data_IF_469471107766
#
_entry.id   IF_469471107766
#
_cell.length_a   1.000
_cell.length_b   1.000
_cell.length_c   1.000
_cell.angle_alpha   90.00
_cell.angle_beta   90.00
_cell.angle_gamma   90.00
#
_symmetry.space_group_name_H-M   'P 1'
#
loop_
_entity.id
_entity.type
_entity.pdbx_description
1 polymer ?
#
# COMPACT_ATOMS: atom_id res chain seq x y z
N UNK A 1 34.24 10.03 21.77
CA UNK A 1 34.82 10.72 20.97
C UNK A 1 34.44 11.55 21.45
N UNK A 2 35.40 12.40 20.50
CA UNK A 2 34.88 14.07 20.12
C UNK A 2 34.30 14.62 18.38
N UNK A 3 33.70 15.03 18.38
CA UNK A 3 33.02 15.52 17.37
C UNK A 3 33.09 17.48 17.28
N UNK A 4 34.12 17.79 16.37
CA UNK A 4 33.60 19.26 16.31
C UNK A 4 33.16 19.32 14.59
N UNK A 5 32.23 20.10 14.89
CA UNK A 5 31.28 21.11 13.95
C UNK A 5 31.38 22.15 13.89
N UNK A 6 30.97 23.06 12.91
CA UNK A 6 30.86 24.75 13.01
C UNK A 6 31.24 25.78 13.51
N UNK A 7 30.12 25.15 15.02
CA UNK A 7 29.83 26.37 15.97
C UNK A 7 29.61 25.39 16.87
N UNK A 8 30.10 23.65 17.15
CA UNK A 8 30.02 23.35 18.24
C UNK A 8 30.71 21.92 18.58
N UNK A 9 31.19 21.96 19.40
CA UNK A 9 31.78 20.63 20.21
C UNK A 9 31.01 19.26 20.64
N UNK A 10 30.98 18.09 20.17
CA UNK A 10 30.09 17.13 21.45
C UNK A 10 31.38 16.15 21.58
N UNK A 11 31.10 15.43 22.87
CA UNK A 11 32.10 14.85 23.48
C UNK A 11 30.75 13.84 24.02
N UNK A 12 31.51 12.22 23.48
CA UNK A 12 30.43 11.18 23.83
C UNK A 12 30.96 9.71 24.00
N UNK A 13 30.50 9.43 24.94
CA UNK A 13 31.51 7.96 25.79
C UNK A 13 30.58 6.82 24.65
N UNK A 14 29.85 7.07 24.53
CA UNK A 14 28.72 6.06 23.73
C UNK A 14 27.97 6.25 22.62
N UNK A 15 28.49 4.93 21.59
CA UNK A 15 27.37 5.60 19.92
C UNK A 15 27.01 3.81 19.91
N UNK A 16 25.42 4.11 19.38
CA UNK A 16 24.68 3.10 19.25
C UNK A 16 24.02 3.37 18.01
N UNK A 17 23.91 2.56 16.85
CA UNK A 17 23.23 2.37 15.79
C UNK A 17 21.81 3.25 15.87
N UNK A 18 21.83 3.63 14.87
CA UNK A 18 20.45 3.74 14.37
C UNK A 18 19.56 3.69 13.58
N UNK A 19 18.69 3.72 13.61
CA UNK A 19 17.26 3.24 12.35
C UNK A 19 18.13 3.36 10.60
N UNK A 20 18.66 4.69 10.58
CA UNK A 20 19.72 4.85 9.45
C UNK A 20 18.64 5.74 8.33
N UNK A 21 19.26 6.30 7.16
CA UNK A 21 18.52 7.10 6.33
C UNK A 21 18.03 8.19 6.50
N UNK A 22 17.46 8.95 6.27
CA UNK A 22 17.08 10.55 5.85
C UNK A 22 15.74 11.14 7.08
N UNK A 23 16.07 12.32 7.32
CA UNK A 23 14.92 12.59 8.47
C UNK A 23 13.60 13.00 7.59
N UNK A 24 12.50 12.26 8.40
CA UNK A 24 10.80 11.67 7.76
C UNK A 24 10.67 13.55 7.32
N UNK A 25 10.29 13.53 6.19
CA UNK A 25 9.54 15.02 5.76
C UNK A 25 10.66 15.93 4.72
N UNK A 26 11.70 15.02 4.61
CA UNK A 26 12.84 15.52 3.64
C UNK A 26 12.88 15.25 2.06
N UNK A 27 11.52 14.48 2.08
CA UNK A 27 11.79 14.02 0.69
C UNK A 27 9.64 14.14 0.19
N UNK A 28 9.42 14.62 0.69
CA UNK A 28 7.94 15.13 0.45
C UNK A 28 7.64 14.11 0.86
N UNK A 29 5.85 14.03 0.04
CA UNK A 29 4.64 13.23 0.79
C UNK A 29 4.40 11.74 -0.48
N UNK A 30 4.23 10.91 -0.02
CA UNK A 30 3.15 9.75 -1.04
C UNK A 30 2.55 8.89 0.26
N UNK A 31 1.65 8.43 -1.30
CA UNK A 31 0.71 7.74 -0.67
C UNK A 31 0.67 5.94 -0.80
N UNK A 32 0.44 5.40 0.26
CA UNK A 32 0.87 3.95 0.93
C UNK A 32 -0.28 3.32 0.54
N UNK A 33 -0.54 2.28 0.09
CA UNK A 33 -1.26 1.15 -0.12
C UNK A 33 -1.12 0.61 1.06
N UNK A 34 -1.37 0.07 2.16
CA UNK A 34 -1.36 -0.10 3.34
C UNK A 34 -2.98 -1.67 3.73
N UNK A 35 -2.08 -2.86 3.78
CA UNK A 35 -2.89 -4.18 4.10
C UNK A 35 -2.89 -4.31 5.71
N UNK A 36 -2.85 -5.33 5.97
CA UNK A 36 -2.75 -5.97 6.87
C UNK A 36 -1.98 -6.98 7.07
N UNK A 37 -1.41 -7.38 5.66
CA UNK A 37 -0.08 -8.23 5.49
C UNK A 37 0.97 -7.80 5.91
N UNK A 38 1.92 -8.17 5.11
CA UNK A 38 3.85 -8.57 5.92
C UNK A 38 4.63 -7.41 4.79
N UNK A 39 3.63 -7.41 3.82
CA UNK A 39 4.85 -6.89 2.78
C UNK A 39 4.55 -5.21 2.67
N UNK A 40 3.35 -4.74 2.70
CA UNK A 40 2.70 -3.21 2.41
C UNK A 40 3.75 -2.55 3.62
N UNK A 41 3.62 -2.99 4.93
CA UNK A 41 4.20 -2.17 6.03
C UNK A 41 6.07 -2.05 5.67
N UNK A 42 6.61 -2.89 5.67
CA UNK A 42 8.22 -3.20 5.34
C UNK A 42 7.87 -2.05 3.97
N UNK A 43 7.54 -2.62 3.13
CA UNK A 43 7.42 -1.13 2.19
C UNK A 43 7.22 0.37 2.30
N UNK A 44 6.00 0.81 3.08
CA UNK A 44 6.16 1.69 3.88
C UNK A 44 7.36 2.45 4.50
N UNK A 45 7.84 1.58 5.19
CA UNK A 45 8.98 1.69 6.36
C UNK A 45 10.08 2.08 5.50
N UNK A 46 10.63 1.63 4.22
CA UNK A 46 11.40 1.56 3.50
C UNK A 46 11.41 3.07 2.79
N UNK A 47 10.52 3.69 2.39
CA UNK A 47 10.27 5.02 2.16
C UNK A 47 10.61 6.00 2.79
N UNK A 48 9.77 5.50 4.30
CA UNK A 48 9.83 6.69 5.26
C UNK A 48 11.50 6.51 5.57
N UNK A 49 12.08 5.60 5.82
CA UNK A 49 14.10 5.92 5.67
C UNK A 49 14.65 6.58 5.22
N UNK A 50 13.76 6.88 3.67
CA UNK A 50 14.16 7.65 2.40
C UNK A 50 13.89 9.03 2.68
N UNK A 51 13.20 9.20 3.64
CA UNK A 51 12.76 10.95 3.98
C UNK A 51 11.31 10.82 3.70
N UNK A 52 10.36 9.94 3.05
CA UNK A 52 9.48 10.23 2.66
C UNK A 52 8.10 10.75 4.09
N UNK A 53 7.45 11.57 3.72
CA UNK A 53 5.84 11.19 4.90
C UNK A 53 4.66 10.09 4.49
N UNK A 54 4.98 9.21 4.67
CA UNK A 54 3.76 8.17 4.18
C UNK A 54 2.32 8.52 4.61
N UNK A 55 1.40 8.31 3.85
CA UNK A 55 -0.04 8.47 4.34
C UNK A 55 -0.86 6.96 3.61
N UNK A 56 -0.92 6.38 4.65
CA UNK A 56 -1.49 4.97 4.24
C UNK A 56 -3.23 5.16 3.89
N UNK A 57 -3.63 4.48 2.63
CA UNK A 57 -4.93 3.61 2.41
C UNK A 57 -5.14 2.44 2.82
N UNK A 58 -5.96 1.93 3.24
CA UNK A 58 -6.37 0.09 4.06
C UNK A 58 -7.51 0.43 2.73
N UNK A 59 -7.78 -0.46 1.86
CA UNK A 59 -9.37 -0.92 1.66
C UNK A 59 -9.43 -2.12 1.95
N UNK A 60 -10.84 -1.40 3.03
CA UNK A 60 -11.52 -2.71 3.22
C UNK A 60 -12.72 -3.41 2.60
N UNK A 61 -12.79 -4.74 3.06
CA UNK A 61 -13.94 -5.94 2.65
C UNK A 61 -15.05 -5.20 3.10
N UNK A 62 -15.61 -4.18 3.92
CA UNK A 62 -16.96 -3.96 4.45
C UNK A 62 -17.56 -3.43 3.07
N UNK A 63 -18.71 -4.19 3.34
CA UNK A 63 -19.55 -4.48 4.23
C UNK A 63 -19.52 -5.70 3.87
N UNK A 64 -18.78 -6.76 3.46
CA UNK A 64 -18.90 -7.97 2.50
C UNK A 64 -17.92 -8.99 3.60
N UNK A 65 -17.43 -8.64 4.11
CA UNK A 65 -16.30 -9.28 5.40
C UNK A 65 -16.61 -8.07 6.58
N UNK A 66 -15.78 -8.81 7.31
CA UNK A 66 -16.09 -8.31 9.22
C UNK A 66 -14.58 -7.06 8.99
N UNK A 67 -14.08 -6.13 10.27
CA UNK A 67 -13.49 -5.24 10.30
C UNK A 67 -12.25 -5.60 10.88
N UNK A 68 -12.13 -6.93 11.28
CA UNK A 68 -10.79 -7.26 11.39
C UNK A 68 -9.42 -6.88 10.95
N UNK A 69 -9.80 -6.70 9.36
CA UNK A 69 -8.22 -6.32 8.94
C UNK A 69 -8.31 -4.84 9.17
N UNK A 70 -9.32 -4.01 9.34
CA UNK A 70 -8.55 -2.43 9.75
C UNK A 70 -8.02 -2.35 11.27
N UNK A 71 -8.40 -3.61 12.12
CA UNK A 71 -8.24 -3.49 13.70
C UNK A 71 -6.62 -3.69 13.32
N UNK A 72 -6.20 -4.63 12.43
CA UNK A 72 -4.72 -5.34 12.23
C UNK A 72 -4.05 -4.09 11.31
N UNK A 73 -4.59 -3.27 10.50
CA UNK A 73 -3.84 -1.72 10.52
C UNK A 73 -3.55 -0.90 10.94
N UNK A 74 -4.35 -0.42 11.90
CA UNK A 74 -4.10 0.23 13.24
C UNK A 74 -3.54 -0.20 14.05
N UNK A 75 -3.33 -0.95 14.23
CA UNK A 75 -2.24 -1.55 15.19
C UNK A 75 -0.46 -1.91 14.44
N UNK A 76 -1.08 -1.69 13.38
CA UNK A 76 0.32 -1.94 12.09
C UNK A 76 0.48 -0.12 11.91
N UNK A 77 -0.17 0.45 12.19
CA UNK A 77 -0.21 1.68 12.18
C UNK A 77 0.07 2.46 13.02
N UNK A 78 -0.11 2.59 14.53
CA UNK A 78 0.99 2.69 15.86
C UNK A 78 2.64 1.89 15.76
N UNK A 79 2.58 0.87 15.35
CA UNK A 79 4.06 0.21 15.14
C UNK A 79 4.42 1.53 13.88
N UNK A 80 3.98 1.73 13.23
CA UNK A 80 4.50 2.12 12.32
C UNK A 80 5.00 4.45 12.87
N UNK A 81 3.86 4.42 13.32
CA UNK A 81 3.83 5.68 14.14
C UNK A 81 4.87 5.27 15.39
N UNK A 82 5.69 4.92 15.73
CA UNK A 82 6.57 4.75 16.89
C UNK A 82 7.51 5.10 15.86
N UNK A 83 7.69 4.76 14.57
CA UNK A 83 9.26 4.94 14.28
C UNK A 83 9.20 6.26 13.34
N UNK A 84 8.34 6.99 13.58
CA UNK A 84 7.78 8.38 12.72
C UNK A 84 7.84 7.82 11.30
N UNK A 85 6.79 6.98 11.12
CA UNK A 85 7.34 6.53 9.70
C UNK A 85 5.82 6.58 8.87
N UNK A 86 4.39 7.49 9.71
CA UNK A 86 3.02 7.34 9.25
C UNK A 86 2.45 8.40 9.85
N UNK A 87 1.97 8.92 9.13
CA UNK A 87 1.38 10.69 9.36
C UNK A 87 -0.23 10.06 9.62
N UNK A 88 -1.05 9.42 9.24
CA UNK A 88 -2.56 9.28 9.25
C UNK A 88 -2.81 7.91 7.95
N UNK A 89 -3.69 7.03 8.64
CA UNK A 89 -4.31 6.05 7.31
C UNK A 89 -5.42 6.69 7.35
N UNK A 90 -5.78 6.73 5.46
CA UNK A 90 -7.67 6.31 5.18
C UNK A 90 -7.68 4.91 5.65
N UNK A 91 -8.95 4.77 5.87
CA UNK A 91 -9.78 3.17 5.17
C UNK A 91 -11.15 3.78 4.69
N UNK A 92 -10.79 2.78 3.16
CA UNK A 92 -11.79 2.82 2.06
C UNK A 92 -12.91 1.68 2.29
N UNK A 93 -14.15 1.95 2.61
CA UNK A 93 -14.90 0.83 2.37
C UNK A 93 -15.36 0.20 1.18
N UNK A 94 -14.05 -1.15 0.82
CA UNK A 94 -14.52 -1.45 -1.10
C UNK A 94 -15.25 -2.45 -1.06
N UNK A 95 -15.84 -2.89 -0.38
CA UNK A 95 -16.89 -4.66 -0.58
C UNK A 95 -17.35 -4.63 -1.18
N UNK A 96 -18.95 -3.41 -1.44
CA UNK A 96 -19.47 -3.28 -2.43
C UNK A 96 -19.37 -2.83 -3.88
N UNK A 97 -18.27 -2.47 -3.98
CA UNK A 97 -17.94 -1.91 -5.20
C UNK A 97 -16.85 -3.38 -5.56
N UNK A 98 -15.92 -4.03 -5.18
CA UNK A 98 -16.13 -5.30 -5.29
C UNK A 98 -16.36 -6.36 -5.64
N UNK A 99 -17.87 -6.41 -5.29
CA UNK A 99 -19.11 -7.35 -5.48
C UNK A 99 -19.62 -6.58 -7.10
N UNK A 100 -20.02 -5.69 -6.97
CA UNK A 100 -20.18 -4.92 -8.80
C UNK A 100 -19.11 -5.25 -9.35
N UNK A 101 -18.30 -5.38 -9.84
CA UNK A 101 -17.17 -5.64 -10.15
C UNK A 101 -17.12 -7.05 -10.37
N UNK A 102 -17.75 -7.94 -9.52
CA UNK A 102 -17.45 -9.06 -9.52
C UNK A 102 -18.44 -9.99 -10.58
N UNK A 103 -19.52 -9.23 -10.37
CA UNK A 103 -20.99 -9.20 -11.51
C UNK A 103 -20.65 -8.71 -13.18
N UNK A 104 -19.87 -7.54 -13.14
CA UNK A 104 -20.10 -6.97 -14.09
C UNK A 104 -18.78 -7.68 -15.25
N UNK A 105 -17.67 -7.51 -14.43
CA UNK A 105 -16.95 -8.24 -15.02
C UNK A 105 -15.78 -9.90 -15.69
N UNK A 106 -15.21 -10.18 -16.51
CA UNK A 106 -14.91 -11.21 -16.68
C UNK A 106 -14.08 -11.65 -15.51
N UNK A 107 -14.54 -12.46 -15.12
CA UNK A 107 -13.42 -13.65 -13.63
C UNK A 107 -11.97 -13.29 -13.52
N UNK A 108 -11.68 -13.63 -14.95
CA UNK A 108 -10.04 -13.90 -14.60
C UNK A 108 -9.31 -12.28 -14.85
N UNK A 109 -10.02 -11.25 -14.88
CA UNK A 109 -9.48 -9.86 -14.76
C UNK A 109 -10.09 -9.22 -13.51
N UNK A 110 -11.08 -10.16 -12.64
CA UNK A 110 -11.58 -8.90 -11.65
C UNK A 110 -10.16 -8.71 -10.75
N UNK A 111 -9.42 -9.19 -10.26
CA UNK A 111 -8.55 -8.78 -9.49
C UNK A 111 -7.29 -7.88 -10.17
N UNK A 112 -6.79 -7.69 -11.75
CA UNK A 112 -6.50 -6.60 -12.12
C UNK A 112 -7.47 -5.55 -12.25
N UNK A 113 -8.60 -5.55 -12.19
CA UNK A 113 -9.84 -4.28 -11.67
C UNK A 113 -10.23 -3.74 -10.88
N UNK A 114 -9.74 -4.44 -9.00
CA UNK A 114 -10.00 -4.34 -8.21
C UNK A 114 -8.68 -3.22 -7.94
N UNK A 115 -7.41 -3.88 -8.44
CA UNK A 115 -6.02 -3.25 -8.05
C UNK A 115 -5.82 -2.22 -9.07
N UNK A 116 -6.59 -1.92 -10.12
CA UNK A 116 -6.85 -0.45 -11.12
C UNK A 116 -7.44 0.21 -10.46
N UNK A 117 -8.83 0.36 -9.90
CA UNK A 117 -9.42 0.81 -8.77
C UNK A 117 -9.20 1.29 -7.48
N UNK A 118 -8.21 0.87 -6.95
CA UNK A 118 -7.58 0.76 -5.74
C UNK A 118 -6.30 2.34 -5.73
N UNK A 119 -5.94 1.70 -7.32
CA UNK A 119 -4.63 2.90 -7.66
C UNK A 119 -5.59 4.04 -8.26
N UNK A 120 -6.52 4.39 -8.75
CA UNK A 120 -7.26 5.78 -9.54
C UNK A 120 -7.94 6.21 -7.55
N UNK A 121 -8.29 5.32 -6.44
CA UNK A 121 -9.04 5.66 -5.45
C UNK A 121 -7.53 6.68 -4.47
N UNK A 122 -6.40 5.70 -4.58
CA UNK A 122 -5.36 6.55 -4.14
C UNK A 122 -4.79 7.31 -4.67
N UNK A 123 -4.60 7.76 -5.76
CA UNK A 123 -4.42 8.75 -6.46
C UNK A 123 -5.20 9.62 -6.18
N UNK A 124 -6.61 9.78 -6.09
CA UNK A 124 -7.29 10.79 -5.93
C UNK A 124 -7.28 11.02 -4.16
N UNK A 125 -7.18 10.28 -3.69
CA UNK A 125 -6.46 10.60 -2.14
C UNK A 125 -5.00 11.45 -1.89
N UNK A 126 -4.30 10.68 -2.81
CA UNK A 126 -2.92 11.60 -2.92
C UNK A 126 -2.93 12.74 -3.08
N UNK A 127 -4.26 13.54 -4.15
CA UNK A 127 -4.18 14.44 -4.51
C UNK A 127 -4.62 15.43 -3.38
N UNK A 128 -5.45 15.18 -2.13
CA UNK A 128 -5.75 16.18 -1.07
C UNK A 128 -4.64 16.31 -0.07
N UNK A 129 -3.62 15.03 0.01
CA UNK A 129 -2.58 15.19 0.59
C UNK A 129 -1.26 15.61 0.01
N UNK A 130 -1.47 16.36 -0.94
CA UNK A 130 -0.14 16.59 -2.22
C UNK A 130 0.68 15.31 -1.76
N UNK A 131 0.40 13.93 -1.92
CA UNK A 131 1.50 13.60 -2.08
C UNK A 131 1.78 13.47 -3.60
N UNK A 132 3.29 12.82 -4.15
CA UNK A 132 3.92 13.08 -5.44
C UNK A 132 4.09 11.30 -5.62
N UNK A 133 3.68 10.58 -5.15
CA UNK A 133 3.43 9.15 -5.69
C UNK A 133 2.69 8.22 -5.12
N UNK A 134 2.28 6.77 -5.90
CA UNK A 134 1.66 5.99 -4.31
C UNK A 134 3.08 5.10 -4.30
N UNK A 135 2.60 4.14 -3.72
CA UNK A 135 3.57 2.94 -3.03
C UNK A 135 3.23 1.96 -2.96
N UNK A 136 3.32 0.50 -3.19
CA UNK A 136 2.41 -0.80 -3.08
C UNK A 136 4.25 -1.56 -2.18
N UNK A 137 3.14 -2.68 -1.64
CA UNK A 137 4.21 -3.64 -1.28
C UNK A 137 4.44 -4.92 -2.08
N UNK A 138 4.45 -4.87 -3.44
CA UNK A 138 4.58 -5.39 -4.90
C UNK A 138 6.11 -6.85 -4.55
N UNK A 139 5.96 -7.12 -5.11
CA UNK A 139 6.96 -8.07 -5.43
C UNK A 139 7.22 -8.83 -6.57
N UNK A 140 8.19 -8.91 -7.33
CA UNK A 140 7.74 -9.72 -8.57
C UNK A 140 7.37 -10.83 -8.43
N UNK A 141 6.59 -11.73 -9.30
CA UNK A 141 6.69 -12.97 -9.68
C UNK A 141 5.67 -13.74 -7.65
N UNK A 142 5.70 -13.01 -6.92
CA UNK A 142 4.98 -13.46 -5.81
C UNK A 142 3.57 -14.16 -5.99
N UNK A 143 2.67 -13.51 -6.38
CA UNK A 143 1.12 -13.76 -6.78
C UNK A 143 0.86 -13.29 -8.02
N UNK A 144 0.25 -14.00 -8.40
CA UNK A 144 -0.87 -14.02 -9.86
C UNK A 144 -1.13 -12.63 -10.27
N UNK A 145 -1.07 -11.36 -9.16
CA UNK A 145 -1.34 -9.91 -9.82
C UNK A 145 -0.20 -9.35 -10.35
N UNK A 146 1.36 -9.86 -9.40
CA UNK A 146 2.50 -9.00 -9.27
C UNK A 146 3.12 -9.75 -10.62
N UNK A 147 3.17 -10.08 -11.67
CA UNK A 147 3.44 -10.44 -13.00
C UNK A 147 3.71 -9.14 -13.52
N UNK A 148 5.01 -9.23 -14.59
CA UNK A 148 5.36 -7.76 -15.24
C UNK A 148 3.97 -7.04 -16.08
N UNK A 149 2.99 -7.98 -17.03
CA UNK A 149 1.96 -8.16 -17.53
C UNK A 149 0.79 -7.27 -16.73
N UNK A 150 0.74 -7.95 -15.86
CA UNK A 150 0.12 -7.10 -14.58
C UNK A 150 0.49 -5.84 -13.82
N UNK A 151 1.44 -5.93 -13.50
CA UNK A 151 2.08 -4.89 -13.19
C UNK A 151 2.27 -3.27 -13.91
N UNK A 152 2.60 -3.90 -15.27
CA UNK A 152 2.12 -2.81 -16.56
C UNK A 152 0.51 -2.52 -16.44
N UNK A 153 -0.29 -3.22 -16.80
CA UNK A 153 -2.22 -2.97 -16.71
C UNK A 153 -2.47 -2.67 -15.41
N UNK A 154 -1.88 -2.97 -14.48
CA UNK A 154 -2.33 -1.99 -13.18
C UNK A 154 -2.03 -0.15 -13.18
N UNK A 155 -0.37 -0.51 -13.65
CA UNK A 155 0.08 1.44 -13.74
C UNK A 155 -0.45 2.28 -14.19
N UNK A 156 -1.08 1.71 -15.57
CA UNK A 156 -1.39 2.09 -16.48
C UNK A 156 -2.85 2.86 -16.44
N UNK A 157 -3.10 2.73 -14.62
CA UNK A 157 -4.31 3.30 -14.46
C UNK A 157 -4.22 4.39 -13.51
N UNK A 158 -2.86 4.87 -13.48
CA UNK A 158 -2.67 6.06 -12.84
C UNK A 158 -1.17 7.00 -13.82
N UNK A 159 -1.53 8.06 -13.46
CA UNK A 159 -0.31 8.97 -13.84
C UNK A 159 0.67 9.19 -12.73
N UNK A 160 0.55 8.98 -11.42
CA UNK A 160 1.71 9.12 -10.32
C UNK A 160 2.90 8.04 -10.93
N UNK A 161 3.80 8.52 -10.15
CA UNK A 161 4.65 7.27 -10.58
C UNK A 161 4.12 6.29 -9.10
N UNK A 162 4.18 4.66 -9.58
CA UNK A 162 4.40 3.75 -8.63
C UNK A 162 5.43 3.28 -7.92
N UNK A 163 5.87 3.39 -6.65
CA UNK A 163 7.08 3.15 -6.29
C UNK A 163 7.16 1.45 -5.57
N UNK A 164 7.78 0.78 -5.70
CA UNK A 164 7.93 -0.61 -5.30
C UNK A 164 9.40 -1.35 -4.81
N UNK A 165 9.16 -0.67 -3.45
CA UNK A 165 10.43 -1.00 -2.14
C UNK A 165 11.03 -2.15 -2.57
N UNK A 166 10.01 -3.15 -2.78
CA UNK A 166 10.07 -4.82 -2.65
C UNK A 166 10.76 -5.40 -3.68
N UNK A 167 10.04 -4.61 -4.96
CA UNK A 167 10.21 -5.52 -6.16
C UNK A 167 10.91 -6.64 -6.82
N UNK A 168 12.20 -7.09 -5.85
CA UNK A 168 13.23 -7.31 -6.13
C UNK A 168 13.73 -8.18 -4.79
N UNK A 169 13.39 -7.99 -3.85
CA UNK A 169 12.74 -8.44 -2.75
C UNK A 169 12.57 -9.71 -2.43
N UNK A 170 13.46 -10.65 -1.82
CA UNK A 170 12.80 -12.44 -1.34
C UNK A 170 12.33 -11.77 -0.09
N UNK A 171 11.31 -12.99 -0.14
CA UNK A 171 10.22 -12.86 1.03
C UNK A 171 10.71 -13.49 2.52
N UNK A 172 12.12 -13.75 2.36
CA UNK A 172 12.40 -14.23 3.47
C UNK A 172 12.98 -12.76 4.37
N UNK A 173 13.27 -12.39 3.57
CA UNK A 173 14.26 -10.51 3.57
C UNK A 173 13.11 -9.65 4.36
N UNK A 174 11.60 -9.91 3.10
CA UNK A 174 10.60 -8.91 3.38
C UNK A 174 9.91 -9.53 4.97
N UNK A 175 10.46 -10.83 5.51
CA UNK A 175 9.77 -11.08 6.43
C UNK A 175 10.37 -10.81 8.08
N UNK A 176 12.55 -10.62 7.81
CA UNK A 176 13.37 -10.26 8.75
C UNK A 176 13.22 -9.05 9.09
N UNK A 177 12.78 -7.85 7.40
CA UNK A 177 12.28 -6.56 8.12
C UNK A 177 10.95 -5.92 9.06
N UNK A 178 9.79 -7.35 8.59
CA UNK A 178 9.08 -6.81 9.38
C UNK A 178 9.13 -6.99 11.29
N UNK A 179 9.95 -8.50 10.98
CA UNK A 179 10.02 -8.75 12.41
C UNK A 179 10.60 -7.54 13.31
N UNK A 180 11.71 -6.83 12.66
CA UNK A 180 12.83 -5.76 13.18
C UNK A 180 11.88 -4.85 13.31
N UNK A 181 10.67 -4.09 12.36
CA UNK A 181 9.84 -3.04 12.61
C UNK A 181 8.88 -3.70 13.20
N UNK A 182 8.67 -4.84 13.96
CA UNK A 182 7.72 -5.23 15.19
C UNK A 182 6.06 -5.47 14.24
N UNK A 183 6.50 -5.45 13.41
CA UNK A 183 4.88 -5.39 12.47
C UNK A 183 4.42 -7.08 12.19
N UNK A 184 5.46 -8.38 12.50
CA UNK A 184 5.27 -9.78 11.45
C UNK A 184 4.27 -10.44 12.40
N UNK A 185 4.09 -10.39 14.00
CA UNK A 185 3.27 -10.78 14.34
C UNK A 185 1.71 -10.11 14.89
N UNK A 186 1.50 -9.33 14.10
CA UNK A 186 0.58 -8.49 13.66
C UNK A 186 0.08 -8.88 12.39
N UNK A 187 0.64 -8.80 11.69
CA UNK A 187 0.59 -9.02 9.88
C UNK A 187 0.42 -10.41 9.77
N UNK A 188 0.54 -11.41 10.93
CA UNK A 188 1.01 -13.09 10.72
C UNK A 188 -0.95 -13.03 11.26
N UNK A 189 -1.76 -12.66 11.80
CA UNK A 189 -2.80 -13.08 12.32
C UNK A 189 -4.05 -13.25 11.16
N UNK A 190 -4.68 -14.32 10.98
CA UNK A 190 -6.32 -14.48 10.09
C UNK A 190 -6.87 -13.34 9.91
N UNK A 191 -6.65 -12.84 9.06
CA UNK A 191 -7.81 -11.92 8.88
C UNK A 191 -8.60 -11.68 7.36
N UNK A 192 -9.55 -11.68 7.18
CA UNK A 192 -10.03 -11.52 5.73
C UNK A 192 -9.61 -10.09 4.84
N UNK A 193 -9.07 -10.79 4.20
CA UNK A 193 -8.16 -9.37 3.28
C UNK A 193 -9.26 -9.17 2.47
N UNK A 194 -9.72 -7.76 1.87
CA UNK A 194 -9.84 -7.34 0.63
C UNK A 194 -10.07 -7.91 -0.77
N UNK A 195 -8.78 -8.17 -0.89
CA UNK A 195 -7.72 -9.13 -1.66
C UNK A 195 -8.41 -10.47 -2.40
N UNK A 196 -8.71 -10.85 -1.23
CA UNK A 196 -9.14 -12.35 -1.13
C UNK A 196 -10.96 -12.36 -2.11
N UNK A 197 -11.47 -11.43 -1.60
CA UNK A 197 -12.68 -11.85 -1.76
C UNK A 197 -13.50 -11.68 -3.11
N UNK A 198 -14.01 -12.67 -3.78
CA UNK A 198 -14.49 -13.07 -4.99
C UNK A 198 -13.34 -13.12 -5.60
N UNK A 199 -12.38 -13.53 -5.23
CA UNK A 199 -10.91 -14.62 -6.20
C UNK A 199 -11.69 -14.95 -7.09
N UNK A 200 -10.85 -15.42 -8.14
CA UNK A 200 -11.33 -16.17 -9.47
C UNK A 200 -10.89 -17.33 -9.26
N UNK A 201 -10.96 -18.35 -9.50
CA UNK A 201 -10.51 -19.71 -9.87
C UNK A 201 -8.98 -19.71 -10.42
N UNK A 202 -9.31 -19.03 -11.20
CA UNK A 202 -7.65 -18.56 -12.29
C UNK A 202 -7.33 -17.17 -12.92
N UNK A 203 -6.68 -16.58 -11.50
CA UNK A 203 -6.88 -15.50 -12.01
C UNK A 203 -5.30 -15.43 -13.44
N UNK A 204 -6.14 -14.23 -13.87
CA UNK A 204 -5.00 -13.57 -15.18
C UNK A 204 -3.42 -13.45 -15.04
N UNK A 205 -2.90 -14.04 -15.72
CA UNK A 205 -0.93 -14.02 -14.93
C UNK A 205 -0.31 -13.17 -16.21
N UNK A 206 -1.01 -12.95 -17.44
CA UNK A 206 -0.31 -12.00 -18.76
C UNK A 206 -1.54 -11.12 -19.45
N UNK A 207 -2.21 -10.48 -18.63
CA UNK A 207 -3.27 -9.33 -18.64
C UNK A 207 -2.77 -8.80 -20.11
N UNK A 208 -3.62 -8.58 -21.21
CA UNK A 208 -3.17 -7.76 -22.16
C UNK A 208 -4.46 -6.08 -21.90
N UNK A 209 -3.03 -5.15 -22.17
CA UNK A 209 -3.69 -3.83 -21.41
C UNK A 209 -4.92 -3.34 -22.34
N UNK A 210 -4.91 -3.82 -23.73
CA UNK A 210 -6.18 -3.39 -24.19
C UNK A 210 -7.32 -4.17 -23.77
N UNK A 211 -7.16 -5.39 -23.57
CA UNK A 211 -8.17 -6.32 -23.22
C UNK A 211 -8.90 -5.75 -21.40
N UNK A 212 -8.08 -5.17 -20.85
CA UNK A 212 -8.01 -4.81 -19.46
C UNK A 212 -8.77 -3.98 -19.72
N UNK A 213 -8.04 -3.01 -20.54
CA UNK A 213 -9.15 -1.32 -21.19
C UNK A 213 -10.46 -1.46 -21.54
N UNK A 214 -10.78 -2.25 -22.21
CA UNK A 214 -12.09 -2.71 -22.91
C UNK A 214 -13.02 -3.41 -21.70
N UNK A 215 -12.42 -3.98 -20.77
CA UNK A 215 -13.39 -4.59 -19.43
C UNK A 215 -13.62 -3.61 -18.39
N UNK A 216 -12.86 -2.61 -18.20
CA UNK A 216 -13.02 -1.54 -17.31
C UNK A 216 -13.93 -0.42 -17.77
N UNK A 217 -14.21 -0.01 -19.47
CA UNK A 217 -14.45 0.89 -20.05
C UNK A 217 -16.14 0.31 -20.15
N UNK A 218 -16.58 -0.44 -19.20
CA UNK A 218 -18.05 -0.85 -19.77
C UNK A 218 -18.40 -0.49 -17.67
N UNK A 219 -17.33 0.04 -17.05
CA UNK A 219 -17.65 -0.11 -15.55
C UNK A 219 -17.42 1.66 -15.14
N UNK A 220 -18.21 1.94 -14.06
CA UNK A 220 -18.61 3.19 -13.90
C UNK A 220 -17.57 3.78 -13.05
N UNK A 221 -16.26 3.68 -13.59
CA UNK A 221 -15.12 3.85 -12.35
C UNK A 221 -14.99 5.38 -12.13
N UNK A 222 -15.40 6.10 -12.74
CA UNK A 222 -15.32 7.82 -11.95
C UNK A 222 -16.36 8.10 -11.05
N UNK A 223 -17.56 7.57 -11.45
CA UNK A 223 -18.43 7.38 -9.72
C UNK A 223 -18.15 6.64 -8.79
N UNK A 224 -17.27 5.36 -9.41
CA UNK A 224 -16.70 4.80 -7.88
C UNK A 224 -15.60 5.25 -7.13
N UNK A 225 -15.03 6.15 -7.69
CA UNK A 225 -13.72 6.70 -7.75
C UNK A 225 -14.15 7.86 -6.18
N UNK A 226 -15.08 9.04 -7.24
CA UNK A 226 -15.54 9.47 -5.85
C UNK A 226 -16.63 9.33 -5.08
N UNK A 227 -17.36 8.35 -4.99
CA UNK A 227 -17.95 7.70 -4.11
C UNK A 227 -16.76 6.72 -2.70
N UNK A 228 -15.65 6.27 -3.39
CA UNK A 228 -15.16 5.63 -2.30
C UNK A 228 -14.23 6.71 -1.71
N UNK A 229 -13.71 7.86 -2.68
CA UNK A 229 -12.87 9.14 -1.88
C UNK A 229 -13.60 9.67 -0.78
N UNK A 230 -15.16 10.31 -0.97
CA UNK A 230 -15.87 10.51 -0.23
C UNK A 230 -16.01 9.53 0.82
N UNK A 231 -16.51 8.19 0.93
CA UNK A 231 -16.75 7.27 1.98
C UNK A 231 -15.11 7.02 2.77
N UNK A 232 -14.60 7.60 2.46
CA UNK A 232 -12.82 7.37 3.23
C UNK A 232 -12.81 8.06 4.53
N UNK A 233 -12.77 6.71 5.41
CA UNK A 233 -12.50 7.26 6.60
C UNK A 233 -10.90 7.45 7.37
N UNK A 234 -10.80 8.87 8.02
CA UNK A 234 -9.29 9.24 8.17
C UNK A 234 -9.02 8.96 9.52
N UNK A 235 -7.74 8.04 10.48
CA UNK A 235 -7.53 7.37 11.64
C UNK A 235 -6.10 7.89 11.46
N UNK A 236 -5.93 8.77 12.71
CA UNK A 236 -4.59 9.51 13.07
C UNK A 236 -3.98 8.88 14.17
#
# INVERSE_FOLDING_TARGET
GVEVVQNASYVYARSRPGIGGLPVGSSGTVMCLLSSGIDSPVALWRLARRGAVCVGVHFSGRPQTSDESEYLVDDIARVLERTGCVARVYVVPFGDVQREISLLAPPSLRVILYRRLMFKVAEALAARERAGALVTGESLGQVASQTLDNIRATDDAVDLPVFRPLIGTDKLEIIREAERLGSYEISSQDAPDCCTLFMPRSPETHAKLPVVREAESVLPVERWVAELVEAAEVRD
#
